data_IF_043841228922
#
_entry.id   IF_043841228922
#
_cell.length_a   1.000
_cell.length_b   1.000
_cell.length_c   1.000
_cell.angle_alpha   90.00
_cell.angle_beta   90.00
_cell.angle_gamma   90.00
#
_symmetry.space_group_name_H-M   'P 1'
#
loop_
_entity.id
_entity.type
_entity.pdbx_description
1 polymer ?
#
# COMPACT_ATOMS: atom_id res chain seq x y z
N UNK A 1 55.05 -29.62 -50.55
CA UNK A 1 56.22 -29.94 -49.32
C UNK A 1 55.15 -29.94 -48.02
N UNK A 2 55.25 -31.35 -47.57
CA UNK A 2 54.19 -31.27 -46.18
C UNK A 2 55.59 -31.75 -45.24
N UNK A 3 55.76 -31.54 -44.36
CA UNK A 3 56.23 -31.70 -43.01
C UNK A 3 56.02 -30.91 -41.66
N UNK A 4 55.63 -31.19 -40.60
CA UNK A 4 55.12 -32.05 -39.72
C UNK A 4 54.68 -31.50 -38.49
N UNK A 5 53.39 -31.72 -37.90
CA UNK A 5 53.14 -31.78 -36.46
C UNK A 5 53.51 -33.45 -35.45
N UNK A 6 54.81 -33.13 -34.88
CA UNK A 6 54.32 -33.98 -33.84
C UNK A 6 55.32 -33.60 -32.61
N UNK A 7 55.36 -33.96 -31.09
CA UNK A 7 55.83 -33.94 -30.08
C UNK A 7 55.93 -32.40 -29.61
N UNK A 8 54.82 -31.97 -28.68
CA UNK A 8 55.30 -31.25 -27.76
C UNK A 8 53.77 -31.44 -26.41
N UNK A 9 53.02 -32.58 -26.40
CA UNK A 9 51.83 -33.31 -25.87
C UNK A 9 51.95 -33.50 -24.36
N UNK A 10 53.32 -33.83 -23.90
CA UNK A 10 54.13 -34.48 -22.54
C UNK A 10 55.07 -33.73 -22.05
N UNK A 11 54.45 -33.41 -20.95
CA UNK A 11 55.45 -33.09 -19.51
C UNK A 11 55.01 -31.80 -18.76
N UNK A 12 53.72 -31.77 -18.17
CA UNK A 12 53.74 -30.55 -17.26
C UNK A 12 52.23 -31.28 -16.61
N UNK A 13 52.22 -32.23 -16.07
CA UNK A 13 51.65 -32.87 -14.67
C UNK A 13 52.36 -32.62 -13.57
N UNK A 14 52.40 -31.79 -12.71
CA UNK A 14 52.78 -31.62 -11.47
C UNK A 14 52.90 -30.15 -11.17
N UNK A 15 51.54 -29.52 -11.34
CA UNK A 15 51.50 -28.51 -10.00
C UNK A 15 49.93 -28.42 -9.70
N UNK A 16 50.47 -28.88 -8.40
CA UNK A 16 49.26 -29.21 -7.49
C UNK A 16 48.52 -27.93 -7.26
N UNK A 17 46.74 -28.48 -7.05
CA UNK A 17 45.81 -28.41 -5.94
C UNK A 17 46.00 -26.82 -5.41
N UNK A 18 44.96 -25.96 -5.31
CA UNK A 18 44.05 -25.97 -4.60
C UNK A 18 43.39 -24.59 -5.45
N UNK A 19 43.02 -24.74 -6.97
CA UNK A 19 41.50 -24.27 -7.28
C UNK A 19 40.09 -24.86 -6.69
N UNK A 20 39.60 -24.35 -5.55
CA UNK A 20 38.65 -24.38 -4.60
C UNK A 20 37.57 -24.16 -6.27
N UNK A 21 36.86 -25.79 -6.69
CA UNK A 21 35.81 -24.95 -7.70
C UNK A 21 34.81 -24.86 -6.47
N UNK A 22 34.71 -23.52 -6.16
CA UNK A 22 33.33 -23.03 -5.90
C UNK A 22 32.33 -23.60 -6.30
N UNK A 23 32.19 -25.09 -6.15
CA UNK A 23 31.10 -25.29 -5.85
C UNK A 23 29.90 -24.53 -5.70
N UNK A 24 29.90 -23.63 -6.62
CA UNK A 24 27.97 -23.09 -6.71
C UNK A 24 27.17 -24.78 -6.50
N UNK A 25 27.29 -24.79 -5.32
CA UNK A 25 25.63 -25.01 -5.06
C UNK A 25 24.75 -24.64 -5.04
N UNK A 26 24.71 -23.55 -5.94
CA UNK A 26 23.66 -23.00 -6.93
C UNK A 26 22.31 -24.11 -6.37
N UNK A 27 21.70 -24.23 -5.38
CA UNK A 27 20.68 -24.70 -4.87
C UNK A 27 19.39 -24.23 -5.99
N UNK A 28 19.68 -24.85 -7.09
CA UNK A 28 18.32 -24.37 -7.95
C UNK A 28 17.01 -24.23 -7.15
N UNK A 29 17.02 -22.41 -6.94
CA UNK A 29 15.70 -22.22 -6.24
C UNK A 29 14.63 -23.32 -6.77
N UNK A 30 14.10 -24.14 -6.40
CA UNK A 30 13.25 -24.87 -6.98
C UNK A 30 11.90 -24.63 -7.56
N UNK A 31 11.98 -24.01 -8.59
CA UNK A 31 10.30 -23.23 -9.13
C UNK A 31 9.45 -24.40 -8.81
N UNK A 32 9.08 -24.63 -7.49
CA UNK A 32 8.14 -24.70 -7.65
C UNK A 32 6.96 -23.66 -8.00
N UNK A 33 6.51 -23.77 -9.46
CA UNK A 33 5.03 -23.74 -9.50
C UNK A 33 4.57 -23.84 -8.60
N UNK A 34 4.52 -23.54 -7.17
CA UNK A 34 2.85 -22.87 -6.69
C UNK A 34 2.19 -22.17 -7.99
N UNK A 35 1.43 -23.14 -8.25
CA UNK A 35 0.28 -22.62 -8.91
C UNK A 35 -0.78 -22.15 -7.88
N UNK A 36 -0.27 -20.78 -7.49
CA UNK A 36 -0.82 -19.72 -6.63
C UNK A 36 -2.35 -19.79 -7.72
N UNK A 37 -3.23 -20.68 -7.84
CA UNK A 37 -4.57 -20.60 -7.82
C UNK A 37 -5.21 -19.35 -7.34
N UNK A 38 -5.31 -18.04 -8.13
CA UNK A 38 -5.60 -17.06 -7.60
C UNK A 38 -7.01 -17.15 -7.42
N UNK A 39 -7.64 -18.10 -6.23
CA UNK A 39 -8.43 -17.65 -5.58
C UNK A 39 -8.41 -16.82 -4.99
N UNK A 40 -8.86 -15.99 -5.57
CA UNK A 40 -9.31 -14.32 -4.83
C UNK A 40 -10.45 -13.70 -5.08
N UNK A 41 -11.29 -15.21 -5.37
CA UNK A 41 -12.73 -14.77 -5.07
C UNK A 41 -13.58 -14.00 -3.69
N UNK A 42 -12.76 -14.51 -2.56
CA UNK A 42 -13.39 -14.48 -1.28
C UNK A 42 -12.85 -12.74 -1.17
N UNK A 43 -11.64 -12.42 -1.43
CA UNK A 43 -10.97 -11.54 -1.25
C UNK A 43 -11.99 -9.81 -2.49
N UNK A 44 -12.08 -10.34 -3.60
CA UNK A 44 -13.17 -9.81 -4.56
C UNK A 44 -14.23 -9.50 -3.76
N UNK A 45 -15.03 -10.85 -3.16
CA UNK A 45 -16.41 -10.68 -2.74
C UNK A 45 -16.24 -9.22 -1.32
N UNK A 46 -15.76 -9.29 -0.82
CA UNK A 46 -15.62 -8.81 0.84
C UNK A 46 -14.79 -7.19 0.40
N UNK A 47 -14.19 -7.12 -0.42
CA UNK A 47 -13.43 -5.60 -0.79
C UNK A 47 -14.44 -5.11 -1.51
N UNK A 48 -15.35 -5.49 -2.45
CA UNK A 48 -16.15 -5.12 -3.45
C UNK A 48 -15.27 -4.49 -4.35
N UNK A 49 -14.67 -5.88 -5.20
CA UNK A 49 -13.51 -6.14 -6.49
C UNK A 49 -12.51 -5.07 -6.33
N UNK A 50 -12.40 -4.61 -5.04
CA UNK A 50 -11.21 -3.98 -4.60
C UNK A 50 -9.70 -4.73 -4.37
N UNK A 51 -9.74 -5.82 -3.96
CA UNK A 51 -8.74 -6.63 -4.07
C UNK A 51 -8.70 -7.92 -3.97
N UNK A 52 -8.17 -8.63 -4.77
CA UNK A 52 -7.53 -9.47 -5.60
C UNK A 52 -5.80 -10.34 -4.83
N UNK A 53 -6.34 -11.21 -3.50
CA UNK A 53 -5.54 -11.95 -2.83
C UNK A 53 -6.09 -13.39 -2.82
N UNK A 54 -4.74 -14.17 -2.81
CA UNK A 54 -5.64 -15.74 -2.47
C UNK A 54 -5.97 -15.68 -0.68
N UNK A 55 -7.00 -16.78 -0.52
CA UNK A 55 -7.58 -16.58 0.18
C UNK A 55 -6.17 -16.82 1.81
N UNK A 56 -5.58 -17.04 1.63
CA UNK A 56 -4.44 -17.36 2.90
C UNK A 56 -3.59 -15.92 3.13
N UNK A 57 -3.70 -15.04 2.00
CA UNK A 57 -3.76 -13.89 2.48
C UNK A 57 -4.15 -12.75 3.05
N UNK A 58 -5.65 -13.46 2.31
CA UNK A 58 -6.57 -11.97 2.90
C UNK A 58 -7.24 -12.69 4.00
N UNK A 59 -7.20 -13.71 4.56
CA UNK A 59 -7.25 -14.14 6.24
C UNK A 59 -6.60 -13.69 6.96
N UNK A 60 -5.21 -13.65 6.71
CA UNK A 60 -3.67 -13.06 7.18
C UNK A 60 -4.45 -11.33 7.15
N UNK A 61 -4.55 -10.99 6.16
CA UNK A 61 -4.90 -9.25 6.60
C UNK A 61 -5.93 -8.89 7.65
N UNK A 62 -7.32 -9.68 7.85
CA UNK A 62 -8.01 -9.68 8.41
C UNK A 62 -7.67 -9.99 10.11
N UNK A 63 -7.00 -11.28 10.08
CA UNK A 63 -6.50 -11.13 11.35
C UNK A 63 -5.41 -9.78 11.95
N UNK A 64 -4.54 -9.46 11.19
CA UNK A 64 -3.68 -8.06 11.45
C UNK A 64 -4.53 -7.45 11.73
N UNK A 65 -5.55 -6.75 10.62
CA UNK A 65 -6.64 -5.50 11.06
C UNK A 65 -7.31 -6.02 12.54
N UNK A 66 -7.61 -6.85 12.69
CA UNK A 66 -8.43 -7.07 14.47
C UNK A 66 -7.19 -7.00 15.15
N UNK A 67 -6.29 -7.46 15.38
CA UNK A 67 -4.94 -7.70 15.90
C UNK A 67 -5.00 -6.23 16.48
N UNK A 68 -4.69 -5.34 15.72
CA UNK A 68 -4.22 -4.11 15.62
C UNK A 68 -5.13 -3.15 15.78
N UNK A 69 -6.38 -3.32 15.33
CA UNK A 69 -7.57 -2.52 15.41
C UNK A 69 -7.81 -2.81 17.17
N UNK A 70 -7.85 -3.72 17.82
CA UNK A 70 -7.77 -3.94 19.27
C UNK A 70 -7.02 -2.96 20.03
N UNK A 71 -5.76 -3.23 19.54
CA UNK A 71 -4.65 -2.19 20.01
C UNK A 71 -4.93 -0.49 19.83
N UNK A 72 -5.22 -0.22 19.00
CA UNK A 72 -5.95 1.20 18.38
C UNK A 72 -7.19 1.59 18.98
N UNK A 73 -8.36 0.76 20.13
CA UNK A 73 -9.28 0.95 20.88
C UNK A 73 -8.52 1.33 21.97
N UNK A 74 -7.53 0.68 22.40
CA UNK A 74 -6.72 1.29 23.85
C UNK A 74 -5.59 2.79 23.69
N UNK A 75 -6.60 3.64 24.89
CA UNK A 75 -6.55 5.12 25.01
C UNK A 75 -5.01 4.70 25.74
N UNK A 76 -4.00 5.63 24.74
CA UNK A 76 -2.62 5.75 26.19
C UNK A 76 -2.45 6.86 26.37
N UNK A 77 -2.24 7.48 27.85
CA UNK A 77 -1.74 8.62 28.05
C UNK A 77 -0.56 8.92 27.69
N UNK A 78 -0.48 9.84 26.50
CA UNK A 78 0.86 10.23 25.79
C UNK A 78 0.79 11.50 25.71
N UNK A 79 1.66 12.64 25.01
CA UNK A 79 1.97 13.67 24.83
C UNK A 79 1.42 13.69 23.02
N UNK A 80 2.33 12.81 22.44
CA UNK A 80 2.14 12.01 21.12
C UNK A 80 1.15 11.22 20.47
N UNK A 81 0.17 12.16 20.99
CA UNK A 81 -1.56 11.17 21.21
C UNK A 81 -1.30 9.85 19.39
N UNK A 82 -0.85 10.49 18.60
CA UNK A 82 -1.55 9.99 17.21
C UNK A 82 -0.40 8.70 16.74
N UNK A 83 0.90 9.09 17.28
CA UNK A 83 1.87 7.74 17.54
C UNK A 83 1.56 7.25 18.17
N UNK A 84 0.92 7.11 19.59
CA UNK A 84 0.77 6.75 20.89
C UNK A 84 -0.49 5.47 20.45
N UNK A 85 -1.64 6.03 20.11
CA UNK A 85 -2.88 5.41 20.13
C UNK A 85 -3.12 5.20 18.55
N UNK A 86 -2.75 5.21 17.50
CA UNK A 86 -2.94 4.90 16.09
C UNK A 86 -1.64 4.51 15.28
N UNK A 87 -2.00 3.29 15.11
CA UNK A 87 -1.20 2.73 13.99
C UNK A 87 -1.95 1.79 12.78
N UNK A 88 -1.35 2.14 11.41
CA UNK A 88 -2.26 1.57 10.29
C UNK A 88 -2.47 0.17 10.47
N UNK A 89 -3.92 0.18 10.75
CA UNK A 89 -4.17 -1.81 10.75
C UNK A 89 -4.76 -2.09 9.49
N UNK A 90 -4.23 -1.47 8.39
CA UNK A 90 -4.71 -1.78 7.14
C UNK A 90 -3.56 -1.59 6.13
N UNK A 91 -2.75 -2.04 5.24
CA UNK A 91 -1.93 -2.01 4.47
C UNK A 91 -2.17 -2.37 3.15
N UNK A 92 -1.13 -1.79 1.59
CA UNK A 92 -1.66 -1.85 0.70
C UNK A 92 -0.14 -2.25 0.01
N UNK A 93 -0.23 -2.82 -1.03
CA UNK A 93 1.00 -3.25 -2.27
C UNK A 93 1.80 -1.87 -2.83
N UNK A 94 0.93 -0.74 -2.73
CA UNK A 94 1.22 0.69 -3.41
C UNK A 94 0.64 1.50 -2.97
N UNK A 95 1.17 1.69 -1.84
CA UNK A 95 0.82 3.26 -0.90
C UNK A 95 1.55 4.66 -1.51
N UNK A 96 0.69 5.33 -1.55
CA UNK A 96 1.36 7.11 -2.44
C UNK A 96 1.09 7.79 -1.29
N UNK A 97 1.90 8.83 -1.20
CA UNK A 97 1.99 10.39 -0.41
C UNK A 97 0.92 10.97 -1.45
N UNK A 98 -0.27 12.21 -0.99
CA UNK A 98 -0.96 12.43 -1.59
C UNK A 98 -1.11 13.97 -1.14
N UNK A 99 -0.29 15.03 -1.84
CA UNK A 99 -0.37 16.32 -1.39
C UNK A 99 0.85 16.69 -0.62
N UNK A 100 1.20 17.76 0.24
CA UNK A 100 2.09 18.54 0.88
C UNK A 100 2.94 17.97 1.53
N UNK A 101 4.72 17.13 1.77
CA UNK A 101 5.24 16.78 2.56
C UNK A 101 4.68 17.53 3.99
N UNK A 102 5.08 16.49 5.30
CA UNK A 102 4.45 17.17 6.71
C UNK A 102 3.05 17.13 6.83
N UNK A 103 2.04 17.93 7.32
CA UNK A 103 0.80 18.06 7.37
C UNK A 103 -0.09 17.93 6.37
N UNK A 104 -1.35 18.26 6.43
CA UNK A 104 -2.31 18.21 5.52
C UNK A 104 -2.21 17.50 4.27
N UNK A 105 -0.69 16.56 3.71
CA UNK A 105 -1.08 15.22 2.52
C UNK A 105 -1.07 14.10 3.25
N UNK A 106 -1.76 13.14 2.35
CA UNK A 106 -2.33 11.72 3.22
C UNK A 106 -1.47 10.22 2.38
N UNK A 107 -1.18 9.78 2.81
CA UNK A 107 -1.08 8.23 2.71
C UNK A 107 -2.37 7.08 1.78
N UNK A 108 -1.82 7.57 1.04
CA UNK A 108 -3.60 6.44 -0.15
C UNK A 108 -3.44 5.18 -0.31
N UNK A 109 -3.95 3.88 -0.53
CA UNK A 109 -4.12 3.21 -0.60
C UNK A 109 -4.09 2.86 -2.12
N UNK A 110 -3.49 2.41 -3.27
CA UNK A 110 -3.57 1.99 -4.81
C UNK A 110 -4.29 2.91 -5.25
N UNK A 111 -4.42 4.26 -5.29
CA UNK A 111 -4.91 5.38 -5.97
C UNK A 111 -5.37 5.03 -7.83
N UNK A 112 -3.98 4.34 -8.10
CA UNK A 112 -3.87 4.10 -9.60
C UNK A 112 -5.17 3.33 -9.67
N UNK A 113 -5.64 2.75 -8.91
CA UNK A 113 -7.05 1.76 -9.50
C UNK A 113 -8.25 2.69 -9.54
N UNK A 114 -8.46 3.66 -9.21
CA UNK A 114 -9.91 4.54 -9.27
C UNK A 114 -9.39 5.25 -10.48
N UNK A 115 -7.99 5.09 -11.29
CA UNK A 115 -8.00 5.76 -12.57
C UNK A 115 -9.12 5.08 -13.62
N UNK A 116 -9.30 3.79 -13.58
CA UNK A 116 -9.94 3.22 -14.08
C UNK A 116 -11.28 2.56 -13.63
N UNK A 117 -11.97 3.62 -13.15
CA UNK A 117 -13.30 3.45 -12.44
C UNK A 117 -14.30 5.01 -13.16
N UNK A 118 -14.85 5.18 -14.02
CA UNK A 118 -15.38 6.02 -14.71
C UNK A 118 -16.10 7.06 -13.84
N UNK A 119 -16.76 6.70 -12.76
CA UNK A 119 -17.76 6.90 -11.56
C UNK A 119 -17.13 7.09 -10.13
N UNK A 120 -15.94 7.83 -10.71
CA UNK A 120 -15.07 8.10 -8.62
C UNK A 120 -15.84 8.68 -8.46
N UNK A 121 -16.14 8.41 -6.58
CA UNK A 121 -16.60 9.72 -5.77
C UNK A 121 -15.33 9.71 -4.64
N UNK A 122 -15.10 10.93 -4.08
CA UNK A 122 -14.05 10.54 -3.16
C UNK A 122 -14.82 11.46 -1.96
N UNK A 123 -14.93 11.08 -0.62
CA UNK A 123 -15.20 11.64 0.58
C UNK A 123 -14.32 11.86 1.31
N UNK A 124 -14.13 13.48 1.63
CA UNK A 124 -12.79 13.82 2.21
C UNK A 124 -13.21 14.64 3.65
N UNK A 125 -13.33 14.05 4.55
CA UNK A 125 -13.85 14.41 5.75
C UNK A 125 -12.65 14.83 6.93
N UNK A 126 -12.79 15.97 7.26
CA UNK A 126 -11.93 16.76 8.59
C UNK A 126 -11.10 17.83 7.86
N UNK A 127 -11.00 18.35 6.98
CA UNK A 127 -9.75 19.29 5.91
C UNK A 127 -9.74 20.17 7.06
N UNK A 128 -10.07 21.27 7.90
CA UNK A 128 -9.92 22.03 8.68
C UNK A 128 -9.54 23.41 7.86
N UNK A 129 -10.40 23.53 6.90
CA UNK A 129 -9.92 24.47 5.70
C UNK A 129 -8.92 24.19 5.01
N UNK A 130 -7.91 23.73 5.38
CA UNK A 130 -6.84 22.78 4.19
C UNK A 130 -7.43 21.88 3.40
N UNK A 131 -7.06 22.44 2.06
CA UNK A 131 -7.68 21.31 0.88
C UNK A 131 -6.54 20.81 0.01
N UNK A 132 -5.27 21.12 0.89
CA UNK A 132 -4.13 20.47 -0.11
C UNK A 132 -4.16 18.86 -0.34
N UNK A 133 -5.09 17.94 -0.15
CA UNK A 133 -5.39 16.76 -0.08
C UNK A 133 -5.86 16.65 -1.19
N UNK A 134 -6.77 17.70 -0.97
CA UNK A 134 -8.19 17.39 -2.20
C UNK A 134 -7.45 18.23 -3.37
N UNK A 135 -7.02 19.06 -3.48
CA UNK A 135 -6.32 19.75 -4.41
C UNK A 135 -5.43 18.79 -5.61
N UNK A 136 -4.57 17.54 -4.39
CA UNK A 136 -3.44 17.09 -5.64
C UNK A 136 -4.83 15.43 -6.13
N UNK A 137 -5.30 15.62 -5.12
CA UNK A 137 -6.41 14.62 -5.35
C UNK A 137 -7.05 14.34 -6.81
N UNK A 138 -7.50 16.00 -6.89
CA UNK A 138 -7.92 15.92 -8.22
C UNK A 138 -7.00 16.28 -9.44
N UNK A 139 -6.10 16.61 -9.24
CA UNK A 139 -4.46 16.59 -10.45
C UNK A 139 -4.53 15.18 -10.01
N UNK A 140 -4.59 14.14 -9.28
CA UNK A 140 -4.31 12.40 -9.77
C UNK A 140 -5.52 12.15 -10.54
N UNK A 141 -6.20 12.65 -10.49
CA UNK A 141 -8.07 11.84 -10.59
C UNK A 141 -8.78 12.95 -11.36
N UNK A 142 -8.94 13.71 -12.29
CA UNK A 142 -9.47 14.83 -12.09
C UNK A 142 -10.73 14.62 -12.76
N UNK A 143 -11.29 13.20 -12.74
CA UNK A 143 -12.54 13.18 -13.00
C UNK A 143 -13.25 12.41 -11.63
N UNK A 144 -12.33 12.62 -10.99
CA UNK A 144 -13.30 11.93 -9.91
C UNK A 144 -14.28 13.30 -9.01
N UNK A 145 -15.68 13.32 -8.63
CA UNK A 145 -16.60 13.85 -7.57
C UNK A 145 -15.67 13.82 -6.33
N UNK A 146 -15.31 14.75 -5.59
CA UNK A 146 -14.62 15.06 -4.43
C UNK A 146 -15.87 15.48 -3.62
N UNK A 147 -16.17 14.95 -2.61
CA UNK A 147 -16.95 15.96 -1.49
C UNK A 147 -16.38 15.80 0.10
N UNK A 148 -16.21 17.43 0.26
CA UNK A 148 -15.10 17.48 1.50
C UNK A 148 -15.93 17.72 2.35
N UNK A 149 -16.20 17.55 3.98
CA UNK A 149 -16.79 17.61 4.63
C UNK A 149 -15.86 17.87 6.13
N UNK A 150 -16.82 18.48 7.10
CA UNK A 150 -16.34 19.61 8.32
C UNK A 150 -16.79 20.23 9.06
N UNK A 151 -16.47 19.96 10.07
CA UNK A 151 -17.53 21.05 11.52
C UNK A 151 -17.59 22.57 10.89
N UNK A 152 -16.89 23.34 10.63
CA UNK A 152 -16.64 24.37 10.40
C UNK A 152 -16.84 24.60 9.13
N UNK A 153 -17.43 26.21 8.70
CA UNK A 153 -17.56 26.31 7.62
C UNK A 153 -16.69 26.98 6.84
N UNK A 154 -16.05 26.33 5.36
CA UNK A 154 -14.56 26.65 4.12
C UNK A 154 -15.08 26.53 3.24
N UNK A 155 -14.50 27.52 2.30
CA UNK A 155 -14.57 27.58 1.39
C UNK A 155 -13.67 26.74 0.29
N UNK A 156 -14.50 25.66 -0.69
CA UNK A 156 -13.41 24.77 -1.09
C UNK A 156 -12.83 25.29 -2.48
N UNK A 157 -11.56 24.97 -3.18
CA UNK A 157 -11.22 25.89 -4.09
C UNK A 157 -12.06 25.41 -5.38
N UNK A 158 -12.20 26.34 -6.47
CA UNK A 158 -13.19 25.95 -7.49
C UNK A 158 -12.93 24.96 -8.04
N UNK A 159 -13.86 24.39 -9.01
CA UNK A 159 -13.48 22.99 -9.88
C UNK A 159 -12.75 21.87 -9.11
N UNK A 160 -12.13 21.75 -8.08
CA UNK A 160 -11.64 20.84 -6.55
C UNK A 160 -12.91 20.06 -5.83
N UNK A 161 -13.46 20.52 -5.38
CA UNK A 161 -14.43 19.66 -4.80
C UNK A 161 -15.78 20.34 -3.77
N UNK A 162 -16.62 20.16 -3.88
CA UNK A 162 -18.41 20.04 -3.51
C UNK A 162 -17.96 20.37 -1.74
N UNK A 163 -17.94 21.38 -1.35
CA UNK A 163 -17.78 22.01 0.06
C UNK A 163 -19.42 21.18 1.12
N UNK A 164 -18.98 20.57 2.34
CA UNK A 164 -20.37 20.45 3.12
C UNK A 164 -20.20 20.42 4.38
N UNK A 165 -20.85 21.39 5.35
CA UNK A 165 -20.47 21.56 6.67
C UNK A 165 -21.20 20.36 6.95
N UNK A 166 -21.01 19.96 8.21
CA UNK A 166 -21.37 19.08 8.86
C UNK A 166 -21.84 19.39 10.44
N UNK A 167 -22.66 19.52 11.04
CA UNK A 167 -23.41 20.08 12.15
C UNK A 167 -23.72 18.94 13.00
N UNK A 168 -22.89 18.20 14.24
CA UNK A 168 -23.53 17.42 15.20
C UNK A 168 -24.52 18.31 16.58
N UNK A 169 -25.94 18.42 15.71
CA UNK A 169 -27.07 19.22 16.44
C UNK A 169 -26.58 17.79 17.83
N UNK A 170 -26.10 18.87 18.90
CA UNK A 170 -26.57 18.04 20.13
C UNK A 170 -27.76 18.49 20.60
N UNK A 171 -28.75 17.52 20.10
CA UNK A 171 -30.10 17.26 20.80
C UNK A 171 -29.98 16.08 21.70
N UNK A 172 -28.77 15.88 22.68
CA UNK A 172 -29.56 14.66 23.55
C UNK A 172 -28.76 15.63 25.01
N UNK A 173 -29.72 16.23 25.56
CA UNK A 173 -29.34 16.76 26.83
C UNK A 173 -29.46 15.25 27.61
N UNK A 174 -28.77 14.38 27.74
CA UNK A 174 -28.89 13.98 28.79
C UNK A 174 -28.72 14.73 30.55
N UNK A 175 -30.45 14.11 30.30
CA UNK A 175 -30.85 14.97 31.92
C UNK A 175 -30.20 13.67 33.05
N UNK A 176 -29.62 13.46 34.59
CA UNK A 176 -29.30 12.83 34.85
C UNK A 176 -30.65 12.20 35.66
#
# INVERSE_FOLDING_TARGET
MELRFTVAIITISLFTVISIPFFWNGQSCSRTSLLFNNDCRLSLIESDNFICESNVVWNERKTVYETQDKENMKKRNSNIFFLSNWEPNFHCSHARRIGQMGDGGKWVCDPHRLKARPNCLIYSAGSNGDFGFEVHMKKVMPHCEIHTFDQRRYTCPQNVCIFHQITFDFLITYQP
#
